data_IF_706363188310
#
_entry.id   IF_706363188310
#
_cell.length_a   1.000
_cell.length_b   1.000
_cell.length_c   1.000
_cell.angle_alpha   90.00
_cell.angle_beta   90.00
_cell.angle_gamma   90.00
#
_symmetry.space_group_name_H-M   'P 1'
#
loop_
_entity.id
_entity.type
_entity.pdbx_description
1 polymer ?
#
# COMPACT_ATOMS: atom_id res chain seq x y z
N UNK A 1 -31.44 -66.59 -45.14
CA UNK A 1 -32.68 -66.78 -44.66
C UNK A 1 -32.88 -65.84 -43.71
N UNK A 2 -34.36 -65.24 -44.50
CA UNK A 2 -35.03 -63.62 -43.43
C UNK A 2 -35.40 -63.75 -42.19
N UNK A 3 -35.91 -62.50 -41.65
CA UNK A 3 -36.54 -62.26 -40.95
C UNK A 3 -36.48 -62.11 -39.05
N UNK A 4 -36.33 -61.52 -38.28
CA UNK A 4 -37.37 -60.11 -38.44
C UNK A 4 -36.89 -59.01 -37.52
N UNK A 5 -37.20 -57.98 -37.69
CA UNK A 5 -37.17 -56.58 -37.03
C UNK A 5 -37.96 -56.45 -35.91
N UNK A 6 -38.04 -55.67 -34.73
CA UNK A 6 -38.87 -55.12 -33.63
C UNK A 6 -38.04 -54.04 -32.97
N UNK A 7 -38.68 -52.91 -33.29
CA UNK A 7 -38.36 -51.50 -32.88
C UNK A 7 -39.08 -51.85 -31.18
N UNK A 8 -38.03 -50.83 -30.00
CA UNK A 8 -38.90 -50.14 -29.18
C UNK A 8 -38.57 -48.94 -28.96
N UNK A 9 -39.19 -48.05 -28.87
CA UNK A 9 -39.50 -46.75 -28.73
C UNK A 9 -39.51 -46.45 -27.36
N UNK A 10 -38.72 -45.32 -27.49
CA UNK A 10 -38.40 -44.87 -25.60
C UNK A 10 -37.42 -43.33 -26.18
N UNK A 11 -38.15 -42.46 -26.42
CA UNK A 11 -38.68 -41.21 -25.40
C UNK A 11 -37.92 -40.47 -24.41
N UNK A 12 -37.49 -39.28 -25.13
CA UNK A 12 -37.56 -37.57 -24.34
C UNK A 12 -36.44 -38.08 -23.18
N UNK A 13 -35.43 -37.43 -23.77
CA UNK A 13 -34.57 -36.39 -22.62
C UNK A 13 -34.12 -35.62 -23.31
N UNK A 14 -34.35 -34.18 -23.70
CA UNK A 14 -34.10 -33.14 -24.66
C UNK A 14 -33.27 -32.46 -23.29
N UNK A 15 -32.05 -32.65 -22.88
CA UNK A 15 -31.34 -31.79 -22.04
C UNK A 15 -30.25 -30.98 -23.12
N UNK A 16 -31.29 -29.79 -22.75
CA UNK A 16 -30.79 -28.23 -22.50
C UNK A 16 -29.48 -27.88 -22.29
N UNK A 17 -28.66 -27.93 -22.56
CA UNK A 17 -27.45 -27.86 -22.42
C UNK A 17 -27.23 -26.12 -22.64
N UNK A 18 -27.40 -25.24 -21.92
CA UNK A 18 -27.72 -23.68 -21.77
C UNK A 18 -25.97 -23.71 -21.78
N UNK A 19 -25.13 -23.55 -22.79
CA UNK A 19 -23.88 -23.11 -22.97
C UNK A 19 -23.77 -21.39 -22.68
N UNK A 20 -23.34 -20.87 -21.10
CA UNK A 20 -23.01 -19.53 -20.98
C UNK A 20 -21.85 -19.25 -21.44
N UNK A 21 -21.38 -18.96 -22.44
CA UNK A 21 -20.48 -18.21 -22.84
C UNK A 21 -20.46 -16.99 -22.38
N UNK A 22 -19.63 -17.27 -20.73
CA UNK A 22 -18.94 -16.01 -20.31
C UNK A 22 -17.68 -15.75 -21.24
N UNK A 23 -18.10 -14.70 -22.05
CA UNK A 23 -17.04 -13.59 -23.02
C UNK A 23 -16.08 -12.79 -21.72
N UNK A 24 -14.95 -13.79 -21.60
CA UNK A 24 -14.12 -12.59 -20.32
C UNK A 24 -13.29 -11.87 -22.32
N UNK A 25 -13.67 -10.24 -22.18
CA UNK A 25 -13.27 -9.66 -22.84
C UNK A 25 -11.51 -9.46 -21.69
N UNK A 26 -10.92 -10.54 -21.96
CA UNK A 26 -9.37 -9.99 -21.57
C UNK A 26 -9.45 -8.90 -22.36
N UNK A 27 -9.24 -7.51 -21.45
CA UNK A 27 -8.95 -6.37 -21.99
C UNK A 27 -6.82 -6.64 -22.08
N UNK A 28 -6.63 -6.56 -23.42
CA UNK A 28 -5.19 -6.60 -23.31
C UNK A 28 -4.35 -5.34 -22.58
N UNK A 29 -4.32 -5.51 -21.09
CA UNK A 29 -3.55 -4.76 -21.01
C UNK A 29 -1.76 -4.96 -21.51
N UNK A 30 -2.05 -4.25 -22.71
CA UNK A 30 -0.49 -3.92 -22.80
C UNK A 30 0.08 -2.92 -21.79
N UNK A 31 0.84 -3.87 -20.86
CA UNK A 31 2.01 -2.86 -20.50
C UNK A 31 3.03 -2.26 -20.92
N UNK A 32 3.16 -0.90 -21.44
CA UNK A 32 3.56 0.09 -22.14
C UNK A 32 4.91 -0.27 -21.21
N UNK A 33 6.15 -0.99 -21.67
CA UNK A 33 7.59 -0.96 -21.39
C UNK A 33 8.14 0.74 -20.98
N UNK A 34 7.34 1.43 -21.62
CA UNK A 34 7.62 3.21 -21.33
C UNK A 34 6.76 3.83 -20.40
N UNK A 35 7.20 4.48 -19.40
CA UNK A 35 6.56 5.56 -19.14
C UNK A 35 5.43 6.62 -20.00
N UNK A 36 4.34 5.79 -19.63
CA UNK A 36 3.48 6.70 -20.72
C UNK A 36 3.90 8.29 -20.46
N UNK A 37 3.85 9.13 -21.17
CA UNK A 37 4.41 10.61 -20.68
C UNK A 37 2.84 11.26 -20.49
N UNK A 38 2.47 11.00 -19.45
CA UNK A 38 0.80 11.55 -18.66
C UNK A 38 1.43 13.38 -19.47
N UNK A 39 0.42 13.51 -20.72
CA UNK A 39 -0.04 14.52 -21.10
C UNK A 39 0.18 16.13 -20.15
N UNK A 40 0.77 16.90 -20.52
CA UNK A 40 1.04 18.28 -19.22
C UNK A 40 -0.40 18.75 -19.09
N UNK A 41 -1.95 17.83 -19.73
CA UNK A 41 -3.24 18.62 -19.73
C UNK A 41 -3.91 17.45 -18.69
N UNK A 42 -3.12 16.55 -18.10
CA UNK A 42 -3.56 15.64 -17.11
C UNK A 42 -3.22 15.99 -16.00
N UNK A 43 -2.04 16.90 -15.81
CA UNK A 43 -1.61 17.41 -14.72
C UNK A 43 -2.31 18.53 -13.73
N UNK A 44 -2.95 19.58 -14.83
CA UNK A 44 -3.67 20.74 -14.70
C UNK A 44 -5.55 20.46 -13.81
N UNK A 45 -5.11 19.02 -14.19
CA UNK A 45 -6.79 18.52 -13.55
C UNK A 45 -6.51 17.61 -12.18
N UNK A 46 -4.92 17.75 -11.79
CA UNK A 46 -5.29 16.93 -10.81
C UNK A 46 -4.78 18.00 -9.48
N UNK A 47 -6.01 17.95 -8.47
CA UNK A 47 -6.10 18.37 -7.06
C UNK A 47 -5.68 17.23 -5.86
N UNK A 48 -4.29 17.69 -5.41
CA UNK A 48 -3.91 17.06 -4.12
C UNK A 48 -3.05 17.11 -3.68
N UNK A 49 -2.07 16.41 -2.97
CA UNK A 49 -0.45 16.25 -2.43
C UNK A 49 0.16 15.45 -2.91
N UNK A 50 1.24 15.01 -3.22
CA UNK A 50 2.28 14.31 -3.49
C UNK A 50 3.09 13.99 -2.03
N UNK A 51 3.53 13.27 -1.27
CA UNK A 51 3.90 12.80 -0.19
C UNK A 51 5.98 11.85 -0.72
N UNK A 52 6.70 12.31 -0.41
CA UNK A 52 7.67 11.08 -0.83
C UNK A 52 8.49 11.53 0.40
N UNK A 53 9.62 10.32 0.66
CA UNK A 53 11.00 10.62 1.29
C UNK A 53 11.65 10.74 0.29
N UNK A 54 12.71 11.62 0.85
CA UNK A 54 14.01 12.24 0.76
C UNK A 54 15.42 11.89 1.29
N UNK A 55 15.80 10.71 0.91
CA UNK A 55 17.12 10.42 1.68
C UNK A 55 18.08 11.30 1.90
N UNK A 56 19.14 11.34 2.87
CA UNK A 56 18.61 10.83 4.25
C UNK A 56 17.17 11.24 5.09
N UNK A 57 16.39 10.31 5.66
CA UNK A 57 15.05 10.40 6.48
C UNK A 57 14.38 11.81 5.83
N UNK A 58 14.85 12.25 5.17
CA UNK A 58 13.89 13.76 4.55
C UNK A 58 12.34 13.50 3.96
N UNK A 59 11.41 14.14 4.20
CA UNK A 59 10.15 13.78 3.92
C UNK A 59 9.65 15.74 3.27
N UNK A 60 9.23 15.40 1.58
CA UNK A 60 8.88 16.52 1.43
C UNK A 60 7.21 16.30 0.57
N UNK A 61 6.54 17.24 0.52
CA UNK A 61 5.22 17.25 -0.13
C UNK A 61 5.22 18.32 -1.06
N UNK A 62 4.22 18.00 -1.93
CA UNK A 62 4.44 18.54 -3.27
C UNK A 62 2.97 18.96 -3.65
N UNK A 63 2.21 20.08 -3.67
CA UNK A 63 0.77 20.51 -3.90
C UNK A 63 0.68 20.21 -5.31
N UNK A 64 -0.50 19.68 -5.79
CA UNK A 64 -0.90 19.85 -7.33
C UNK A 64 -2.43 20.71 -7.20
N UNK A 65 -2.28 21.31 -8.29
CA UNK A 65 -1.09 21.33 -9.62
C UNK A 65 -0.24 21.89 -9.53
N UNK A 66 -0.19 23.05 -8.46
CA UNK A 66 1.23 24.23 -8.83
C UNK A 66 2.48 23.95 -8.20
N UNK A 67 2.64 22.75 -8.15
CA UNK A 67 4.04 21.98 -8.25
C UNK A 67 4.81 22.72 -6.67
N UNK A 68 4.12 23.17 -5.97
CA UNK A 68 4.42 24.01 -4.79
C UNK A 68 5.37 23.15 -3.76
N UNK A 69 6.69 22.91 -3.76
CA UNK A 69 7.38 21.69 -2.75
C UNK A 69 7.02 22.42 -1.39
N UNK A 70 7.11 21.77 -0.72
CA UNK A 70 7.60 21.87 0.90
C UNK A 70 7.92 21.19 1.63
N UNK A 71 8.88 21.11 2.35
CA UNK A 71 10.11 20.39 3.24
C UNK A 71 9.16 20.12 4.52
N UNK A 72 8.51 18.94 4.47
CA UNK A 72 8.21 18.72 5.82
C UNK A 72 8.93 18.42 7.40
N UNK A 73 9.89 17.73 6.35
CA UNK A 73 11.44 17.01 7.21
C UNK A 73 12.66 17.09 6.47
N UNK A 74 13.27 18.01 7.00
CA UNK A 74 14.83 18.13 6.45
C UNK A 74 15.51 16.87 6.46
N UNK A 75 16.12 16.85 5.38
CA UNK A 75 16.88 15.22 5.45
C UNK A 75 18.54 15.86 6.34
N UNK A 76 18.53 14.71 6.60
CA UNK A 76 20.23 14.61 8.13
C UNK A 76 20.37 13.65 7.78
N UNK A 77 21.73 13.78 8.35
CA UNK A 77 22.67 12.55 8.54
C UNK A 77 23.11 12.17 9.28
N UNK A 78 23.08 13.67 10.58
CA UNK A 78 23.56 13.51 12.08
C UNK A 78 22.23 12.80 13.24
N UNK A 79 21.19 12.59 12.23
CA UNK A 79 20.26 11.50 13.18
C UNK A 79 20.85 10.29 13.13
N UNK A 80 21.19 9.82 12.18
CA UNK A 80 21.45 8.79 11.49
C UNK A 80 19.64 8.14 10.93
N UNK A 81 18.76 8.70 11.04
CA UNK A 81 17.96 8.26 10.78
C UNK A 81 17.12 7.85 9.49
N UNK A 82 16.47 7.05 8.88
CA UNK A 82 15.63 6.94 8.04
C UNK A 82 14.00 6.90 7.85
N UNK A 83 13.49 7.50 6.93
CA UNK A 83 11.76 6.98 6.76
C UNK A 83 11.85 5.78 6.06
N UNK A 84 11.46 5.11 7.39
CA UNK A 84 11.31 3.05 6.41
C UNK A 84 9.87 2.83 5.77
N UNK A 85 8.87 3.89 6.29
CA UNK A 85 7.60 3.84 5.43
C UNK A 85 6.75 4.83 5.52
N UNK A 86 5.55 5.39 4.86
CA UNK A 86 5.26 6.61 4.87
C UNK A 86 3.88 6.81 4.34
N UNK A 87 3.16 7.46 5.18
CA UNK A 87 1.38 7.34 4.66
C UNK A 87 1.32 8.27 3.83
N UNK A 88 -0.08 8.01 3.16
CA UNK A 88 -0.93 9.18 2.21
C UNK A 88 -0.87 10.54 3.23
N UNK A 89 -1.50 11.43 3.17
CA UNK A 89 -1.92 12.34 3.90
C UNK A 89 -3.65 12.27 4.42
N UNK A 90 -4.17 12.79 5.67
CA UNK A 90 -4.79 12.80 5.83
C UNK A 90 -6.07 14.08 5.42
N UNK A 91 -7.05 14.21 5.84
CA UNK A 91 -7.96 15.62 5.22
C UNK A 91 -7.29 16.46 6.06
N UNK A 92 -7.07 16.73 7.28
CA UNK A 92 -6.00 17.62 8.33
C UNK A 92 -5.02 17.87 7.92
N UNK A 93 -4.51 17.62 6.82
CA UNK A 93 -2.82 17.31 6.14
C UNK A 93 -1.94 16.50 7.26
N UNK A 94 -2.09 15.87 7.92
CA UNK A 94 -1.11 15.13 8.61
C UNK A 94 -0.55 13.93 7.82
N UNK A 95 0.84 13.25 8.21
CA UNK A 95 1.23 12.35 7.26
C UNK A 95 1.90 10.88 8.29
N UNK A 96 1.65 10.37 8.33
CA UNK A 96 2.20 9.49 9.81
C UNK A 96 3.46 8.77 8.59
N UNK A 97 4.83 8.33 9.22
CA UNK A 97 5.77 7.79 9.04
C UNK A 97 6.76 7.17 10.38
N UNK A 98 7.27 5.68 9.90
CA UNK A 98 8.14 4.99 10.41
C UNK A 98 9.25 5.70 10.53
N UNK A 99 10.25 5.95 11.69
CA UNK A 99 11.73 6.55 11.33
C UNK A 99 12.46 5.34 11.96
N UNK A 100 13.38 4.87 11.07
CA UNK A 100 14.43 3.83 11.78
C UNK A 100 15.69 4.35 12.14
N UNK A 101 16.14 4.31 13.10
CA UNK A 101 17.46 4.65 13.45
C UNK A 101 18.28 3.38 13.51
N UNK A 102 19.11 2.63 12.69
CA UNK A 102 20.09 1.40 12.69
C UNK A 102 20.86 1.54 13.88
N UNK A 103 21.93 2.58 13.92
CA UNK A 103 23.01 2.52 14.91
C UNK A 103 22.33 2.62 15.95
N UNK A 104 21.19 3.87 16.58
CA UNK A 104 20.57 3.39 17.95
C UNK A 104 19.85 2.65 18.52
N UNK A 105 19.30 1.69 17.14
CA UNK A 105 18.86 0.11 17.32
C UNK A 105 17.71 0.52 17.93
N UNK A 106 16.57 1.38 17.35
CA UNK A 106 15.17 2.16 17.97
C UNK A 106 14.63 2.41 16.74
N UNK A 107 13.09 1.95 16.60
CA UNK A 107 12.46 2.66 15.67
C UNK A 107 11.15 3.61 16.29
N UNK A 108 10.61 4.76 15.37
CA UNK A 108 9.47 5.44 15.90
C UNK A 108 8.12 5.74 14.83
N UNK A 109 7.08 5.17 15.25
CA UNK A 109 5.97 5.90 14.86
C UNK A 109 6.11 7.26 14.59
N UNK A 110 5.76 8.16 13.92
CA UNK A 110 5.40 9.52 14.18
C UNK A 110 4.61 10.30 13.18
N UNK A 111 4.15 11.58 13.81
CA UNK A 111 3.03 11.74 12.78
C UNK A 111 3.79 13.50 12.41
N UNK A 112 3.13 13.85 11.50
CA UNK A 112 4.19 15.71 11.20
C UNK A 112 2.80 16.03 10.31
N UNK A 113 2.74 17.43 10.29
CA UNK A 113 1.49 18.39 9.22
C UNK A 113 2.99 18.23 8.17
N UNK A 114 1.43 18.48 6.99
CA UNK A 114 2.26 18.58 5.51
C UNK A 114 3.10 20.33 5.53
N UNK A 115 2.48 20.93 6.32
CA UNK A 115 3.86 22.50 6.31
C UNK A 115 5.03 22.38 7.39
N UNK A 116 5.02 20.96 7.74
CA UNK A 116 6.29 20.42 8.83
C UNK A 116 5.78 20.89 9.99
N UNK A 117 5.28 21.23 10.61
CA UNK A 117 4.87 21.95 11.54
C UNK A 117 4.27 20.18 12.65
N UNK A 118 4.28 20.92 13.99
CA UNK A 118 3.78 19.54 14.57
C UNK A 118 4.58 18.48 14.99
N UNK A 119 5.42 17.80 14.68
CA UNK A 119 6.14 16.65 14.88
C UNK A 119 5.84 15.88 16.06
N UNK A 120 5.08 14.81 16.03
CA UNK A 120 4.86 14.33 17.68
C UNK A 120 5.15 12.75 17.15
N UNK A 121 5.39 11.92 18.67
CA UNK A 121 5.66 10.48 18.46
C UNK A 121 4.49 10.20 19.02
N UNK A 122 4.12 8.93 18.56
CA UNK A 122 3.22 7.87 18.45
C UNK A 122 3.91 7.27 19.58
N UNK A 123 4.82 6.45 19.06
CA UNK A 123 5.69 5.42 20.09
C UNK A 123 7.03 5.61 19.55
N UNK A 124 8.05 5.38 20.83
CA UNK A 124 9.40 4.21 20.15
C UNK A 124 9.30 3.39 20.74
N UNK A 125 10.41 2.33 20.36
CA UNK A 125 10.06 0.87 20.36
C UNK A 125 11.65 0.39 20.31
N UNK A 126 12.58 -0.38 21.28
CA UNK A 126 13.80 -0.38 20.91
C UNK A 126 14.02 -1.69 19.72
N UNK A 127 15.03 -1.90 19.16
CA UNK A 127 15.32 -2.68 18.14
C UNK A 127 15.00 -1.80 16.61
N UNK A 128 15.22 -2.14 15.29
CA UNK A 128 15.73 -1.51 14.29
C UNK A 128 14.20 -2.47 13.53
N UNK A 129 13.43 -1.40 12.52
CA UNK A 129 12.28 -1.48 11.98
C UNK A 129 12.32 -2.55 10.84
N UNK A 130 13.31 -3.40 10.41
CA UNK A 130 14.10 -3.93 9.53
C UNK A 130 13.74 -5.51 10.13
N UNK A 131 14.59 -5.62 11.13
CA UNK A 131 14.95 -6.84 11.63
C UNK A 131 14.55 -7.70 12.60
N UNK A 132 14.66 -6.22 13.64
CA UNK A 132 14.38 -6.59 15.34
C UNK A 132 12.65 -6.67 15.22
N UNK A 133 12.12 -5.60 14.76
CA UNK A 133 10.55 -5.19 14.93
C UNK A 133 9.97 -5.02 13.24
N UNK A 134 10.40 -5.85 12.26
CA UNK A 134 10.17 -5.62 10.98
C UNK A 134 8.83 -5.15 10.66
N UNK A 135 8.31 -4.15 10.28
CA UNK A 135 6.82 -3.17 10.06
C UNK A 135 7.35 -3.23 8.36
N UNK A 136 5.94 -3.54 7.80
CA UNK A 136 5.74 -3.47 6.87
C UNK A 136 5.98 -2.54 6.00
N UNK A 137 5.85 -2.32 4.59
CA UNK A 137 6.40 -1.15 3.55
C UNK A 137 5.09 -0.39 3.94
N UNK A 138 4.15 -0.83 4.08
CA UNK A 138 2.81 0.15 4.28
C UNK A 138 2.51 0.29 5.59
N UNK A 139 2.15 1.63 5.41
CA UNK A 139 1.89 2.48 6.28
C UNK A 139 -0.03 3.43 5.49
N UNK A 140 -1.40 2.90 6.63
CA UNK A 140 -1.66 3.56 6.51
C UNK A 140 -2.55 4.67 7.36
N UNK A 141 -2.89 6.31 7.24
CA UNK A 141 -3.32 6.91 7.51
C UNK A 141 -4.67 7.15 7.54
N UNK A 142 -5.55 6.82 8.51
CA UNK A 142 -7.42 6.79 8.38
C UNK A 142 -7.42 8.71 7.49
N UNK A 143 -8.24 8.74 6.62
CA UNK A 143 -8.48 10.33 6.05
C UNK A 143 -9.31 11.04 7.65
N UNK A 144 -9.98 10.45 8.17
CA UNK A 144 -10.73 10.97 9.59
C UNK A 144 -10.15 10.15 10.70
N UNK A 145 -10.35 10.60 11.82
CA UNK A 145 -10.37 9.90 13.05
C UNK A 145 -8.75 9.85 13.35
N UNK A 146 -8.03 10.09 12.99
CA UNK A 146 -6.15 9.63 13.40
C UNK A 146 -6.46 8.48 13.77
N UNK A 147 -6.41 7.24 12.87
CA UNK A 147 -5.95 6.10 13.00
C UNK A 147 -5.27 5.62 12.37
N UNK A 148 -3.47 5.11 12.89
CA UNK A 148 -2.97 4.64 11.78
C UNK A 148 -2.48 2.97 12.03
N UNK A 149 -2.93 2.48 10.97
CA UNK A 149 -2.47 0.79 10.64
C UNK A 149 -1.34 1.08 9.57
N UNK A 150 -0.42 -0.46 10.61
CA UNK A 150 0.80 -1.02 10.09
C UNK A 150 0.36 -2.41 9.94
N UNK A 151 1.33 -3.08 9.12
CA UNK A 151 1.59 -4.66 9.33
C UNK A 151 2.67 -4.63 9.86
N UNK A 152 2.85 -4.97 11.60
CA UNK A 152 4.02 -5.23 12.08
C UNK A 152 4.71 -7.01 12.36
N UNK A 153 5.75 -7.60 12.85
CA UNK A 153 5.97 -8.33 12.93
C UNK A 153 6.29 -9.48 11.81
N UNK A 154 6.42 -8.70 10.41
CA UNK A 154 6.05 -9.37 9.10
C UNK A 154 7.38 -10.73 9.05
N UNK A 155 6.56 -11.52 8.84
CA UNK A 155 6.98 -13.00 8.33
C UNK A 155 7.12 -13.22 6.64
N UNK A 156 8.70 -13.79 5.91
CA UNK A 156 7.72 -14.54 4.62
C UNK A 156 7.95 -15.49 4.87
N UNK A 157 6.20 -15.61 4.01
CA UNK A 157 5.80 -17.45 3.78
C UNK A 157 5.80 -17.49 2.48
N UNK A 158 6.21 -18.49 1.82
CA UNK A 158 6.67 -19.20 0.47
C UNK A 158 5.29 -19.27 0.27
N UNK A 159 4.45 -18.48 -0.29
CA UNK A 159 3.21 -18.91 -1.28
C UNK A 159 3.71 -20.33 -1.86
N UNK A 160 2.42 -21.47 -2.19
CA UNK A 160 2.62 -22.26 -3.03
C UNK A 160 2.38 -22.39 -4.34
N UNK A 161 1.50 -21.23 -4.85
CA UNK A 161 0.80 -20.73 -5.95
C UNK A 161 0.71 -18.84 -5.77
N UNK A 162 1.23 -18.37 -6.57
CA UNK A 162 1.89 -17.84 -7.62
C UNK A 162 3.60 -18.05 -7.47
N UNK A 163 3.90 -19.17 -6.23
CA UNK A 163 5.34 -19.73 -6.31
C UNK A 163 6.33 -18.20 -5.43
N UNK A 164 5.30 -16.94 -4.65
CA UNK A 164 6.00 -15.84 -4.25
C UNK A 164 5.85 -15.80 -2.56
N UNK A 165 7.04 -14.83 -2.73
CA UNK A 165 7.38 -14.84 -0.76
C UNK A 165 5.64 -13.71 -0.72
N UNK A 166 5.69 -13.71 -0.05
CA UNK A 166 4.58 -12.85 0.83
C UNK A 166 5.10 -12.69 2.57
N UNK A 167 4.96 -11.71 2.48
CA UNK A 167 5.55 -10.98 3.45
C UNK A 167 3.87 -10.61 4.48
N UNK A 168 3.84 -11.49 5.93
CA UNK A 168 2.37 -11.98 6.22
C UNK A 168 2.83 -10.86 7.80
N UNK A 169 1.67 -10.57 8.52
CA UNK A 169 2.26 -9.88 10.08
C UNK A 169 0.84 -9.57 10.40
N UNK A 170 1.25 -9.07 11.77
CA UNK A 170 -0.10 -8.90 12.46
C UNK A 170 -0.93 -7.19 12.12
N UNK A 171 -1.93 -6.85 11.82
CA UNK A 171 -2.28 -5.67 11.31
C UNK A 171 -2.36 -4.45 13.30
N UNK A 172 -1.72 -3.91 13.43
CA UNK A 172 -1.49 -3.08 14.50
C UNK A 172 -2.02 -1.93 14.09
N UNK A 173 -2.98 -1.20 14.81
CA UNK A 173 -3.86 -0.10 14.76
C UNK A 173 -3.40 1.17 16.50
N UNK A 174 -3.30 2.16 15.21
CA UNK A 174 -2.38 3.18 16.50
C UNK A 174 -3.49 4.05 16.44
N UNK A 175 -3.72 4.52 17.61
CA UNK A 175 -4.66 6.38 17.78
C UNK A 175 -3.42 7.23 18.05
N UNK A 176 -3.37 8.62 17.19
CA UNK A 176 -2.80 9.62 17.35
C UNK A 176 -2.73 10.36 18.42
N UNK A 177 -3.91 9.88 19.43
CA UNK A 177 -4.18 10.92 20.47
C UNK A 177 -3.82 9.98 21.54
N UNK A 178 -3.36 8.72 21.69
CA UNK A 178 -3.02 7.90 22.50
C UNK A 178 -1.51 8.21 22.46
N UNK A 179 -1.22 8.76 24.10
CA UNK A 179 0.17 8.83 24.76
C UNK A 179 0.67 7.30 24.40
N UNK A 180 1.67 7.17 23.84
CA UNK A 180 2.33 6.05 24.92
C UNK A 180 2.56 5.92 25.85
N UNK A 181 2.67 4.98 26.86
CA UNK A 181 3.14 5.31 28.24
C UNK A 181 4.55 4.55 28.14
#
# INVERSE_FOLDING_TARGET
MSKKMRWIVGSGLALVFILVSITYSLGSETTSANPEIISTSTVENLDGVLVHDVPPGGITAISLPDLTETIVRKPSREDGATVHTLSNPDLKGRIAYVQNHMIQKKHSLKVAYLDGSDHHEVFTHPGDALWDHSIGESLALSATGGLIATVGQTNGVQMHDPMALLMEGKIEIWKIEDKSQ
#
